data_IF_932941077627
#
_entry.id   IF_932941077627
#
_cell.length_a   1.000
_cell.length_b   1.000
_cell.length_c   1.000
_cell.angle_alpha   90.00
_cell.angle_beta   90.00
_cell.angle_gamma   90.00
#
_symmetry.space_group_name_H-M   'P 1'
#
loop_
_entity.id
_entity.type
_entity.pdbx_description
1 polymer ?
#
# COMPACT_ATOMS: atom_id res chain seq x y z
N UNK A 1 -9.96 5.20 -0.04
CA UNK A 1 -10.26 4.84 -1.24
C UNK A 1 -9.66 5.08 -2.40
N UNK A 2 -9.58 6.83 -2.24
CA UNK A 2 -8.92 7.46 -3.65
C UNK A 2 -7.40 7.19 -4.11
N UNK A 3 -6.86 6.85 -2.97
CA UNK A 3 -5.24 6.50 -2.59
C UNK A 3 -4.88 5.85 -4.21
N UNK A 4 -5.05 4.75 -4.15
CA UNK A 4 -5.05 3.63 -4.75
C UNK A 4 -5.74 2.55 -5.48
N UNK A 5 -7.00 3.05 -5.19
CA UNK A 5 -7.77 1.59 -5.75
C UNK A 5 -8.05 1.80 -7.22
N UNK A 6 -7.90 2.91 -8.02
CA UNK A 6 -7.77 3.19 -9.11
C UNK A 6 -6.86 2.19 -9.68
N UNK A 7 -5.30 1.73 -9.22
CA UNK A 7 -4.49 1.13 -9.41
C UNK A 7 -5.07 0.11 -9.47
N UNK A 8 -5.81 -0.60 -8.66
CA UNK A 8 -6.27 -1.97 -8.52
C UNK A 8 -7.29 -2.64 -9.34
N UNK A 9 -8.09 -1.25 -9.71
CA UNK A 9 -9.14 -1.95 -10.67
C UNK A 9 -8.36 -1.86 -12.59
N UNK A 10 -7.79 -0.14 -12.76
CA UNK A 10 -7.45 -0.49 -14.04
C UNK A 10 -5.63 -0.02 -14.20
N UNK A 11 -4.86 -0.74 -13.22
CA UNK A 11 -3.48 -0.59 -13.78
C UNK A 11 -3.19 -1.42 -14.47
N UNK A 12 -2.31 -1.36 -15.27
CA UNK A 12 -1.48 -1.76 -15.91
C UNK A 12 -0.86 -3.54 -15.50
N UNK A 13 -0.51 -3.58 -14.02
CA UNK A 13 -0.14 -4.82 -13.37
C UNK A 13 -1.04 -5.18 -12.50
N UNK A 14 -1.35 -6.18 -12.46
CA UNK A 14 -2.58 -6.94 -11.35
C UNK A 14 -1.30 -7.48 -10.23
N UNK A 15 -2.07 -6.33 -9.07
CA UNK A 15 -1.58 -6.64 -7.54
C UNK A 15 -2.50 -6.96 -7.24
N UNK A 16 -2.17 -8.27 -6.55
CA UNK A 16 -3.35 -9.09 -5.56
C UNK A 16 -3.40 -8.31 -4.05
N UNK A 17 -4.90 -8.07 -3.79
CA UNK A 17 -4.98 -7.35 -2.54
C UNK A 17 -5.29 -8.11 -1.11
N UNK A 18 -5.08 -7.83 0.09
CA UNK A 18 -5.98 -8.25 1.08
C UNK A 18 -7.53 -7.32 1.74
N UNK A 19 -8.14 -7.75 2.27
CA UNK A 19 -8.93 -6.83 2.61
C UNK A 19 -9.41 -6.95 4.42
N UNK A 20 -8.97 -6.76 4.70
CA UNK A 20 -9.15 -7.14 6.58
C UNK A 20 -11.04 -6.16 7.26
N UNK A 21 -11.67 -6.73 7.82
CA UNK A 21 -12.53 -6.48 8.28
C UNK A 21 -13.09 -6.75 9.52
N UNK A 22 -13.75 -6.45 10.65
CA UNK A 22 -14.41 -7.18 11.39
C UNK A 22 -15.77 -7.13 11.70
N UNK A 23 -16.32 -7.60 12.61
CA UNK A 23 -17.95 -7.99 12.06
C UNK A 23 -18.05 -6.97 13.70
N UNK A 24 -17.30 -6.56 14.49
CA UNK A 24 -17.87 -5.52 15.52
C UNK A 24 -16.86 -4.83 15.57
N UNK A 25 -17.07 -3.35 15.99
CA UNK A 25 -16.15 -1.99 16.32
C UNK A 25 -16.49 -1.77 17.52
N UNK A 26 -15.27 -1.94 18.35
CA UNK A 26 -14.78 -1.26 19.37
C UNK A 26 -15.57 0.18 19.73
N UNK A 27 -15.53 1.01 19.20
CA UNK A 27 -15.95 2.44 19.30
C UNK A 27 -17.18 3.06 18.43
N UNK A 28 -18.42 2.21 18.69
CA UNK A 28 -19.48 2.33 17.50
C UNK A 28 -20.08 3.68 17.64
N UNK A 29 -20.22 4.41 16.28
CA UNK A 29 -20.17 5.67 16.19
C UNK A 29 -21.59 5.72 15.07
N UNK A 30 -22.62 6.86 15.27
CA UNK A 30 -23.99 6.89 14.17
C UNK A 30 -23.83 8.44 13.09
N UNK A 31 -23.64 8.48 12.48
CA UNK A 31 -23.67 9.97 11.68
C UNK A 31 -25.33 9.74 10.65
N UNK A 32 -25.81 11.06 11.00
CA UNK A 32 -27.21 10.93 10.44
C UNK A 32 -28.11 10.01 10.56
N UNK A 33 -27.75 8.78 11.60
CA UNK A 33 -28.79 7.73 12.01
C UNK A 33 -28.28 6.84 11.46
N UNK A 34 -27.08 6.52 10.79
CA UNK A 34 -26.66 5.11 10.15
C UNK A 34 -25.51 5.04 10.54
N UNK A 35 -25.28 3.21 10.78
CA UNK A 35 -24.11 3.31 11.98
C UNK A 35 -23.05 3.46 11.03
N UNK A 36 -21.74 3.86 10.83
CA UNK A 36 -20.33 4.35 10.46
C UNK A 36 -19.64 2.68 10.32
N UNK A 37 -19.91 2.00 10.84
CA UNK A 37 -19.32 0.98 10.52
C UNK A 37 -19.76 -0.09 9.82
N UNK A 38 -21.27 0.04 9.68
CA UNK A 38 -22.22 -0.63 8.95
C UNK A 38 -21.68 -0.03 7.26
N UNK A 39 -21.28 1.53 6.83
CA UNK A 39 -21.43 1.89 6.06
C UNK A 39 -19.24 1.76 5.47
N UNK A 40 -18.94 1.42 6.68
CA UNK A 40 -17.54 1.03 6.13
C UNK A 40 -17.33 -0.85 5.73
N UNK A 41 -17.72 -1.45 6.22
CA UNK A 41 -18.25 -3.22 5.62
C UNK A 41 -19.07 -2.92 4.60
N UNK A 42 -19.87 -1.99 3.99
CA UNK A 42 -20.78 -1.64 2.55
C UNK A 42 -19.58 -1.23 2.02
N UNK A 43 -18.59 -0.48 1.92
CA UNK A 43 -17.88 -0.32 1.21
C UNK A 43 -16.59 -1.69 1.05
N UNK A 44 -16.02 -1.97 1.83
CA UNK A 44 -15.57 -3.22 2.14
C UNK A 44 -16.18 -4.31 0.83
N UNK A 45 -16.85 -4.65 1.48
CA UNK A 45 -17.88 -5.39 0.73
C UNK A 45 -17.99 -5.19 -1.03
N UNK A 46 -18.18 -3.88 -1.13
CA UNK A 46 -18.33 -3.26 -2.71
C UNK A 46 -17.38 -3.40 -3.34
N UNK A 47 -16.27 -2.95 -3.05
CA UNK A 47 -14.72 -3.16 -3.50
C UNK A 47 -14.43 -4.67 -3.96
N UNK A 48 -14.48 -5.41 -3.13
CA UNK A 48 -14.10 -6.78 -3.21
C UNK A 48 -15.12 -7.49 -4.46
N UNK A 49 -16.13 -7.58 -4.56
CA UNK A 49 -17.26 -7.43 -5.57
C UNK A 49 -16.72 -7.10 -7.01
N UNK A 50 -16.56 -5.60 -7.03
CA UNK A 50 -15.99 -4.95 -7.66
C UNK A 50 -14.71 -4.85 -8.56
N UNK A 51 -13.73 -5.54 -7.54
CA UNK A 51 -12.34 -6.20 -7.89
C UNK A 51 -12.69 -7.27 -8.95
N UNK A 52 -13.49 -8.29 -8.16
CA UNK A 52 -13.99 -9.38 -9.13
C UNK A 52 -14.36 -9.31 -10.13
N UNK A 53 -15.94 -8.77 -10.10
CA UNK A 53 -16.76 -8.85 -11.53
C UNK A 53 -16.44 -8.03 -12.71
N UNK A 54 -16.29 -6.88 -11.91
CA UNK A 54 -15.80 -5.45 -12.97
C UNK A 54 -16.75 -4.81 -13.15
N UNK A 55 -17.07 -4.48 -14.15
CA UNK A 55 -17.96 -3.34 -14.77
C UNK A 55 -17.68 -3.53 -16.54
N UNK A 56 -19.15 -4.08 -17.41
CA UNK A 56 -18.83 -4.01 -18.62
C UNK A 56 -18.90 -2.61 -19.98
N UNK A 57 -18.85 -2.64 -20.90
CA UNK A 57 -19.35 -1.52 -21.49
C UNK A 57 -20.77 -1.68 -21.98
N UNK A 58 -21.37 -2.26 -22.21
CA UNK A 58 -22.63 -2.65 -21.82
C UNK A 58 -23.42 -2.23 -21.01
N UNK A 59 -23.35 -2.73 -19.39
CA UNK A 59 -23.95 -2.25 -18.30
C UNK A 59 -23.44 -0.87 -18.15
N UNK A 60 -22.15 0.02 -18.49
CA UNK A 60 -22.20 0.84 -18.62
C UNK A 60 -22.49 2.06 -19.47
N UNK A 61 -23.26 1.60 -20.53
CA UNK A 61 -24.06 2.58 -21.94
C UNK A 61 -25.01 2.62 -21.38
N UNK A 62 -25.84 1.04 -20.29
CA UNK A 62 -27.74 1.13 -20.18
C UNK A 62 -27.32 2.22 -18.83
N UNK A 63 -26.63 2.27 -18.36
CA UNK A 63 -26.62 3.55 -16.93
C UNK A 63 -26.80 5.13 -17.84
N UNK A 64 -26.72 5.30 -18.98
CA UNK A 64 -26.83 6.30 -19.71
C UNK A 64 -25.26 7.25 -19.81
N UNK A 65 -24.20 6.79 -19.63
CA UNK A 65 -23.15 7.43 -19.95
C UNK A 65 -22.92 7.80 -21.62
N UNK A 66 -22.58 8.88 -21.25
CA UNK A 66 -22.20 9.49 -22.66
C UNK A 66 -20.72 8.19 -23.44
N UNK A 67 -20.83 8.04 -24.80
CA UNK A 67 -20.60 7.24 -25.27
C UNK A 67 -18.49 7.02 -25.20
N UNK A 68 -18.05 8.68 -25.03
CA UNK A 68 -17.10 8.92 -25.43
C UNK A 68 -15.80 8.49 -24.20
N UNK A 69 -16.83 8.35 -22.74
CA UNK A 69 -16.36 7.85 -21.55
C UNK A 69 -16.43 6.62 -21.15
N UNK A 70 -17.37 6.05 -21.87
CA UNK A 70 -17.34 4.60 -21.95
C UNK A 70 -16.40 3.43 -21.66
N UNK A 71 -15.52 3.50 -22.32
CA UNK A 71 -13.97 2.68 -21.60
C UNK A 71 -13.34 3.36 -20.94
N UNK A 72 -13.46 4.60 -20.55
CA UNK A 72 -13.17 4.76 -19.04
C UNK A 72 -13.61 4.65 -17.61
N UNK A 73 -14.56 4.03 -17.68
CA UNK A 73 -16.02 3.27 -16.80
C UNK A 73 -16.07 1.82 -17.12
N UNK A 74 -15.05 1.10 -17.82
CA UNK A 74 -15.80 -0.05 -17.72
C UNK A 74 -14.08 -0.84 -17.10
N UNK A 75 -14.64 -2.09 -16.35
CA UNK A 75 -13.76 -2.28 -15.75
C UNK A 75 -13.42 -3.86 -15.71
N UNK A 76 -12.62 -4.44 -15.70
CA UNK A 76 -12.01 -5.78 -16.60
C UNK A 76 -12.34 -6.66 -15.72
N UNK A 77 -12.53 -6.78 -14.12
CA UNK A 77 -12.79 -7.57 -13.17
C UNK A 77 -12.02 -8.53 -13.17
N UNK A 78 -11.99 -9.62 -12.30
CA UNK A 78 -10.45 -10.83 -12.26
C UNK A 78 -9.42 -10.23 -11.69
N UNK A 79 -9.44 -9.48 -10.57
CA UNK A 79 -8.69 -9.03 -10.24
C UNK A 79 -8.42 -9.54 -8.44
N UNK A 80 -7.56 -10.41 -8.16
CA UNK A 80 -7.43 -11.22 -7.31
C UNK A 80 -7.46 -10.59 -5.90
N UNK A 81 -8.24 -10.74 -4.45
CA UNK A 81 -8.17 -11.05 -3.52
C UNK A 81 -8.49 -11.34 -2.18
N UNK A 82 -7.73 -11.26 -1.18
CA UNK A 82 -7.92 -12.04 -0.04
C UNK A 82 -9.27 -11.47 0.84
N UNK A 83 -9.70 -11.54 1.72
CA UNK A 83 -11.06 -11.14 2.65
C UNK A 83 -10.81 -11.83 3.71
N UNK A 84 -10.26 -11.57 4.88
CA UNK A 84 -9.79 -11.57 6.22
C UNK A 84 -11.14 -10.88 7.06
N UNK A 85 -11.79 -12.18 7.10
CA UNK A 85 -13.46 -11.17 8.14
C UNK A 85 -12.99 -11.91 9.77
N UNK A 86 -12.90 -11.01 10.53
CA UNK A 86 -12.53 -11.33 12.13
C UNK A 86 -14.38 -10.84 12.77
N UNK A 87 -14.15 -11.94 13.95
CA UNK A 87 -14.91 -11.11 14.62
C UNK A 87 -15.07 -9.70 15.10
N UNK A 88 -14.33 -9.44 16.16
CA UNK A 88 -13.53 -8.29 16.59
C UNK A 88 -12.30 -8.06 16.67
N UNK A 89 -11.77 -6.94 16.71
CA UNK A 89 -10.52 -6.13 16.42
C UNK A 89 -9.93 -6.63 18.18
N UNK A 90 -9.16 -7.56 18.71
CA UNK A 90 -8.63 -7.52 20.14
C UNK A 90 -7.16 -7.27 20.01
N UNK A 91 -6.30 -7.21 20.81
CA UNK A 91 -4.91 -7.74 20.65
C UNK A 91 -4.36 -8.81 20.64
N UNK A 92 -5.12 -9.98 21.01
CA UNK A 92 -5.04 -11.38 20.65
C UNK A 92 -5.13 -11.37 19.46
N UNK A 93 -6.14 -11.33 18.59
CA UNK A 93 -6.85 -11.07 16.66
C UNK A 93 -5.73 -10.25 15.72
N UNK A 94 -5.36 -9.10 16.67
CA UNK A 94 -4.08 -8.67 16.04
C UNK A 94 -2.77 -9.13 16.19
N UNK A 95 -2.35 -9.84 16.98
CA UNK A 95 -1.17 -10.47 16.82
C UNK A 95 -1.65 -12.27 15.88
N UNK A 96 -2.33 -12.43 16.21
CA UNK A 96 -2.83 -13.36 14.93
C UNK A 96 -2.38 -12.69 13.79
N UNK A 97 -2.77 -11.96 13.28
CA UNK A 97 -2.56 -10.95 11.82
C UNK A 97 -1.08 -10.71 11.75
N UNK A 98 -0.48 -10.20 12.84
CA UNK A 98 0.97 -10.27 12.57
C UNK A 98 1.71 -11.49 12.16
N UNK A 99 0.97 -12.33 13.40
CA UNK A 99 2.04 -13.97 13.03
C UNK A 99 1.55 -14.86 11.42
N UNK A 100 0.30 -13.80 11.19
CA UNK A 100 0.39 -14.56 9.57
C UNK A 100 0.91 -14.11 8.47
N UNK A 101 1.06 -12.59 8.81
CA UNK A 101 2.24 -12.06 7.78
C UNK A 101 3.37 -12.44 8.13
N UNK A 102 3.63 -12.31 9.38
CA UNK A 102 5.25 -13.41 9.02
C UNK A 102 5.32 -14.45 8.72
N UNK A 103 4.77 -15.51 9.14
CA UNK A 103 4.39 -16.58 8.09
C UNK A 103 4.00 -16.85 6.84
N UNK A 104 3.83 -16.11 6.21
CA UNK A 104 3.72 -15.65 4.57
C UNK A 104 4.79 -14.92 4.26
N UNK A 105 5.61 -14.17 4.81
CA UNK A 105 6.84 -13.86 4.19
C UNK A 105 8.01 -14.78 4.37
N UNK A 106 7.93 -15.77 5.31
CA UNK A 106 8.60 -16.71 5.37
C UNK A 106 8.29 -17.75 4.12
N UNK A 107 7.32 -17.89 4.14
CA UNK A 107 6.97 -19.02 2.97
C UNK A 107 7.38 -18.54 1.94
N UNK A 108 6.82 -17.57 1.49
CA UNK A 108 7.27 -16.51 -0.02
C UNK A 108 8.85 -16.67 0.12
N UNK A 109 9.46 -16.14 0.99
CA UNK A 109 10.44 -16.08 0.71
C UNK A 109 11.35 -17.67 0.67
N UNK A 110 11.04 -18.61 0.92
CA UNK A 110 11.40 -19.99 0.67
C UNK A 110 10.96 -20.58 -0.47
N UNK A 111 10.10 -20.46 -0.98
CA UNK A 111 9.39 -20.64 -2.21
C UNK A 111 10.23 -19.77 -3.61
N UNK A 112 10.29 -18.68 -3.24
CA UNK A 112 11.47 -18.10 -4.11
C UNK A 112 12.73 -18.02 -4.00
N UNK A 113 13.24 -18.93 -2.67
CA UNK A 113 14.74 -18.99 -2.92
C UNK A 113 15.71 -17.39 -2.15
N UNK A 114 14.60 -16.78 -1.39
CA UNK A 114 14.90 -15.40 -1.37
C UNK A 114 15.80 -15.41 0.57
N UNK A 115 16.27 -15.02 1.17
CA UNK A 115 16.44 -14.77 2.56
C UNK A 115 16.15 -13.78 3.02
N UNK A 116 14.19 -13.86 3.64
CA UNK A 116 13.80 -12.92 3.93
C UNK A 116 13.85 -12.52 5.27
N UNK A 117 14.94 -12.63 6.13
CA UNK A 117 15.23 -12.17 7.05
C UNK A 117 16.56 -11.03 6.84
N UNK A 118 17.70 -11.19 5.55
CA UNK A 118 18.25 -9.78 5.23
C UNK A 118 17.80 -8.60 4.19
N UNK A 119 18.49 -7.97 4.57
CA UNK A 119 18.28 -6.56 3.95
C UNK A 119 19.63 -5.81 3.41
N UNK A 120 19.82 -6.48 2.50
CA UNK A 120 21.46 -5.96 1.87
C UNK A 120 21.20 -4.54 1.38
N UNK A 121 20.01 -4.09 0.70
CA UNK A 121 19.59 -2.96 0.33
C UNK A 121 19.89 -1.81 1.49
N UNK A 122 19.61 -2.19 2.88
CA UNK A 122 19.34 -1.09 3.64
C UNK A 122 21.15 -1.14 4.48
N UNK A 123 21.80 -2.64 4.01
CA UNK A 123 23.04 -2.77 5.26
C UNK A 123 23.98 -1.71 3.77
N UNK A 124 23.91 -1.66 2.38
CA UNK A 124 24.36 -0.38 1.99
C UNK A 124 24.00 0.82 2.12
N UNK A 125 22.94 1.28 2.22
CA UNK A 125 22.56 2.46 2.82
C UNK A 125 23.30 2.87 4.07
N UNK A 126 23.39 2.22 5.21
CA UNK A 126 24.10 2.40 6.15
C UNK A 126 25.57 2.76 5.83
N UNK A 127 26.19 1.94 5.74
CA UNK A 127 27.81 2.10 4.91
C UNK A 127 28.28 2.98 4.54
N UNK A 128 27.17 3.52 3.34
CA UNK A 128 26.86 4.87 2.80
C UNK A 128 27.03 5.78 3.79
N UNK A 129 25.92 5.58 4.45
CA UNK A 129 25.52 7.19 5.69
C UNK A 129 27.02 7.26 6.58
N UNK A 130 27.82 6.00 6.95
CA UNK A 130 29.08 6.08 7.62
C UNK A 130 30.17 7.16 6.95
N UNK A 131 29.65 6.78 5.62
CA UNK A 131 31.20 7.59 5.06
C UNK A 131 31.12 9.03 4.34
N UNK A 132 29.35 9.54 4.52
CA UNK A 132 28.87 10.56 4.06
C UNK A 132 28.71 11.48 5.29
N UNK A 133 28.48 11.24 6.58
CA UNK A 133 28.55 11.57 7.38
C UNK A 133 29.56 12.70 8.33
N UNK A 134 30.75 12.46 7.66
CA UNK A 134 32.12 13.15 8.26
C UNK A 134 32.23 14.15 6.78
N UNK A 135 31.32 14.32 5.93
CA UNK A 135 31.27 15.70 5.09
C UNK A 135 30.64 16.66 5.04
N UNK A 136 29.92 16.59 6.01
CA UNK A 136 29.19 17.46 6.56
C UNK A 136 29.84 18.65 7.62
N UNK A 137 31.21 18.23 7.84
CA UNK A 137 32.09 18.91 8.11
C UNK A 137 33.67 18.93 8.07
N UNK A 138 33.97 18.08 7.05
CA UNK A 138 35.35 17.73 6.35
C UNK A 138 35.15 18.36 4.67
N UNK A 139 35.37 19.11 4.34
CA UNK A 139 35.85 19.45 2.55
C UNK A 139 36.60 18.68 2.03
N UNK A 140 37.61 17.79 2.36
CA UNK A 140 38.30 16.83 2.02
C UNK A 140 36.86 15.42 1.81
N UNK A 141 36.34 14.93 2.62
CA UNK A 141 35.44 13.75 2.94
C UNK A 141 34.38 14.44 1.83
N UNK A 142 33.99 15.96 1.67
CA UNK A 142 32.93 16.05 0.37
C UNK A 142 33.60 16.33 -0.69
N UNK A 143 34.35 16.60 -0.97
CA UNK A 143 34.92 16.30 -2.31
C UNK A 143 34.99 14.62 -2.77
N UNK A 144 35.06 13.61 -2.44
CA UNK A 144 34.61 12.36 -2.10
C UNK A 144 33.53 12.26 -2.31
N UNK A 145 32.52 12.50 -2.52
CA UNK A 145 31.20 12.31 -2.65
C UNK A 145 30.85 12.84 -4.49
N UNK A 146 29.80 12.19 -4.83
CA UNK A 146 29.43 12.93 -6.10
C UNK A 146 28.49 14.19 -6.27
N UNK A 147 28.26 14.47 -7.43
CA UNK A 147 28.05 16.09 -7.01
C UNK A 147 26.82 16.89 -6.54
N UNK A 148 25.66 15.47 -6.79
CA UNK A 148 24.50 16.15 -6.31
C UNK A 148 24.71 15.88 -4.54
N UNK A 149 25.44 14.73 -4.42
CA UNK A 149 25.67 14.74 -2.51
C UNK A 149 26.50 15.89 -1.96
N UNK A 150 27.41 16.57 -2.47
CA UNK A 150 28.09 17.55 -2.55
C UNK A 150 26.87 18.98 -2.61
N UNK A 151 26.17 18.94 -3.29
CA UNK A 151 25.37 20.32 -3.75
C UNK A 151 24.22 20.20 -2.35
N UNK A 152 23.97 18.96 -2.28
CA UNK A 152 23.05 18.55 -0.72
C UNK A 152 23.79 19.06 0.19
N UNK A 153 25.20 18.76 1.20
CA UNK A 153 25.86 18.93 2.12
C UNK A 153 26.27 20.67 2.15
N UNK A 154 26.26 21.16 0.73
CA UNK A 154 26.40 22.16 0.37
C UNK A 154 24.91 23.48 0.97
N UNK A 155 24.08 22.93 0.30
CA UNK A 155 22.95 23.36 0.93
C UNK A 155 22.44 23.46 2.34
N UNK A 156 22.72 22.09 3.14
CA UNK A 156 22.80 21.94 4.00
C UNK A 156 23.30 22.87 5.48
N UNK A 157 24.87 22.79 4.36
CA UNK A 157 25.84 24.05 5.61
C UNK A 157 25.37 25.21 5.65
N UNK A 158 24.79 26.00 4.73
CA UNK A 158 24.38 27.07 4.29
C UNK A 158 22.90 27.69 5.16
N UNK A 159 22.38 26.80 5.00
CA UNK A 159 20.90 26.88 5.93
C UNK A 159 20.74 26.48 7.12
N UNK A 160 21.32 25.65 8.09
CA UNK A 160 22.36 25.31 9.23
C UNK A 160 21.59 26.13 10.28
N UNK A 161 20.75 26.22 11.27
CA UNK A 161 20.76 27.66 12.45
C UNK A 161 21.31 26.85 13.99
#
# INVERSE_FOLDING_TARGET
QHAFYQLLHQGTVVVPADFIAFANTANPATDNGQDVHELFLGNFLAQTKALAFGKTADEVRAEGTPEQIVPARCFEGNRPTTSIFGDTLTPFALGELIALYEHIVFVEGTVWGIDSYDQWGVELGKQLAKQITPAFHDDAAKAEQDASTQALIEFYRAHRK
#
